data_IF_281950857586
#
_entry.id   IF_281950857586
#
_cell.length_a   1.000
_cell.length_b   1.000
_cell.length_c   1.000
_cell.angle_alpha   90.00
_cell.angle_beta   90.00
_cell.angle_gamma   90.00
#
_symmetry.space_group_name_H-M   'P 1'
#
loop_
_entity.id
_entity.type
_entity.pdbx_description
1 polymer ?
#
# COMPACT_ATOMS: atom_id res chain seq x y z
N UNK A 1 -26.58 -32.13 -36.06
CA UNK A 1 -26.15 -31.73 -36.89
C UNK A 1 -26.29 -29.88 -36.14
N UNK A 2 -27.45 -29.39 -36.20
CA UNK A 2 -28.20 -28.30 -35.61
C UNK A 2 -28.15 -28.22 -34.17
N UNK A 3 -28.21 -29.42 -33.02
CA UNK A 3 -28.28 -29.25 -31.79
C UNK A 3 -26.63 -29.48 -31.69
N UNK A 4 -25.52 -30.09 -32.09
CA UNK A 4 -24.02 -29.56 -31.80
C UNK A 4 -23.61 -28.32 -31.79
N UNK A 5 -24.55 -27.90 -32.91
CA UNK A 5 -23.97 -26.48 -33.39
C UNK A 5 -24.23 -25.57 -32.15
N UNK A 6 -25.78 -25.53 -31.88
CA UNK A 6 -25.93 -24.55 -30.88
C UNK A 6 -25.87 -24.61 -29.11
N UNK A 7 -25.29 -26.10 -29.49
CA UNK A 7 -24.53 -26.49 -27.93
C UNK A 7 -22.88 -25.92 -27.98
N UNK A 8 -22.59 -25.95 -28.73
CA UNK A 8 -20.35 -25.19 -29.49
C UNK A 8 -20.78 -23.84 -28.85
N UNK A 9 -22.23 -23.35 -29.45
CA UNK A 9 -22.77 -21.48 -29.64
C UNK A 9 -22.65 -20.87 -27.89
N UNK A 10 -23.43 -21.56 -27.33
CA UNK A 10 -24.15 -21.23 -26.43
C UNK A 10 -21.98 -21.54 -25.46
N UNK A 11 -21.13 -22.26 -25.39
CA UNK A 11 -19.85 -22.67 -24.94
C UNK A 11 -19.14 -21.59 -24.91
N UNK A 12 -19.32 -21.31 -26.18
CA UNK A 12 -18.60 -19.61 -26.80
C UNK A 12 -19.02 -18.71 -26.23
N UNK A 13 -20.13 -18.29 -26.12
CA UNK A 13 -20.72 -17.20 -25.55
C UNK A 13 -20.30 -17.30 -24.06
N UNK A 14 -20.44 -18.36 -23.17
CA UNK A 14 -20.19 -18.25 -21.52
C UNK A 14 -18.81 -18.13 -21.11
N UNK A 15 -17.64 -18.15 -22.71
CA UNK A 15 -16.29 -17.61 -22.22
C UNK A 15 -15.81 -16.23 -22.34
N UNK A 16 -16.54 -15.00 -22.34
CA UNK A 16 -16.10 -13.69 -22.12
C UNK A 16 -15.45 -13.62 -20.63
N UNK A 17 -14.56 -14.09 -20.60
CA UNK A 17 -13.72 -13.61 -19.31
C UNK A 17 -13.64 -12.29 -19.73
N UNK A 18 -14.11 -10.98 -19.06
CA UNK A 18 -13.89 -9.67 -18.88
C UNK A 18 -12.57 -9.92 -18.00
N UNK A 19 -11.41 -9.66 -18.52
CA UNK A 19 -10.01 -9.27 -18.22
C UNK A 19 -10.18 -8.10 -16.96
N UNK A 20 -10.35 -8.56 -15.62
CA UNK A 20 -10.70 -7.55 -15.25
C UNK A 20 -9.37 -6.73 -14.94
N UNK A 21 -9.79 -5.46 -15.24
CA UNK A 21 -8.92 -4.62 -15.05
C UNK A 21 -7.80 -4.50 -13.47
N UNK A 22 -6.75 -4.64 -13.88
CA UNK A 22 -5.90 -4.05 -12.96
C UNK A 22 -6.36 -3.22 -11.85
N UNK A 23 -6.23 -2.83 -10.50
CA UNK A 23 -6.76 -2.25 -10.00
C UNK A 23 -5.48 -0.66 -9.28
N UNK A 24 -5.56 0.53 -9.56
CA UNK A 24 -4.58 1.09 -9.30
C UNK A 24 -4.29 1.38 -7.83
N UNK A 25 -3.31 1.56 -7.11
CA UNK A 25 -2.92 1.80 -5.99
C UNK A 25 -2.33 2.99 -5.60
N UNK A 26 -2.95 3.67 -4.89
CA UNK A 26 -2.44 4.63 -3.87
C UNK A 26 -2.16 4.64 -2.06
N UNK A 27 -0.73 4.72 -2.45
CA UNK A 27 -0.41 4.60 -0.41
C UNK A 27 0.42 5.60 -0.43
N UNK A 28 -0.58 6.40 0.75
CA UNK A 28 -0.04 7.39 1.67
C UNK A 28 0.32 7.18 3.38
N UNK A 29 1.81 7.63 2.99
CA UNK A 29 2.31 7.44 4.33
C UNK A 29 2.59 8.97 5.02
N UNK A 30 1.82 9.18 5.75
CA UNK A 30 2.39 10.30 6.78
C UNK A 30 3.46 10.38 7.37
N UNK A 31 3.89 11.66 7.72
CA UNK A 31 5.45 12.13 8.63
C UNK A 31 5.21 12.84 9.71
N UNK A 32 5.68 11.90 10.86
CA UNK A 32 5.09 12.25 12.23
C UNK A 32 3.65 12.57 12.93
N UNK A 33 2.76 11.61 11.83
CA UNK A 33 1.32 10.96 12.16
C UNK A 33 1.16 10.38 13.62
N UNK A 34 0.52 10.65 14.61
CA UNK A 34 0.13 9.82 15.34
C UNK A 34 -1.14 9.19 15.44
N UNK A 35 -1.39 8.44 15.70
CA UNK A 35 -3.20 7.84 16.01
C UNK A 35 -3.55 8.66 16.07
N UNK A 36 -4.16 9.59 17.35
CA UNK A 36 -4.74 10.83 17.97
C UNK A 36 -4.48 11.85 16.60
N UNK A 37 -4.20 12.12 15.59
CA UNK A 37 -3.72 13.11 14.86
C UNK A 37 -4.84 13.31 13.58
N UNK A 38 -5.68 12.49 13.69
CA UNK A 38 -7.02 12.23 12.37
C UNK A 38 -8.24 11.99 13.35
N UNK A 39 -9.48 12.78 12.45
CA UNK A 39 -10.61 13.21 13.23
C UNK A 39 -11.20 11.39 13.28
N UNK A 40 -11.51 10.89 12.65
CA UNK A 40 -11.42 9.21 12.58
C UNK A 40 -10.90 8.83 13.87
N UNK A 41 -9.85 8.66 14.56
CA UNK A 41 -9.65 8.50 15.51
C UNK A 41 -9.23 9.41 16.81
N UNK A 42 -10.37 9.92 16.58
CA UNK A 42 -10.31 10.86 18.45
C UNK A 42 -10.36 12.38 18.39
N UNK A 43 -9.06 12.83 17.14
CA UNK A 43 -8.56 14.31 17.33
C UNK A 43 -9.92 15.39 17.10
N UNK A 44 -9.77 16.06 18.43
CA UNK A 44 -10.75 16.86 18.44
C UNK A 44 -10.66 18.68 18.65
N UNK A 45 -9.05 18.76 18.47
CA UNK A 45 -8.45 20.41 18.33
C UNK A 45 -8.98 21.12 16.61
N UNK A 46 -8.50 20.11 15.76
CA UNK A 46 -8.94 20.16 14.02
C UNK A 46 -9.52 19.33 14.10
N UNK A 47 -10.01 19.62 12.13
CA UNK A 47 -10.53 18.77 11.94
C UNK A 47 -10.11 18.02 10.66
N UNK A 48 -10.12 16.90 10.29
CA UNK A 48 -9.40 15.97 8.93
C UNK A 48 -10.65 15.83 7.70
N UNK A 49 -11.61 16.65 7.13
CA UNK A 49 -12.67 15.98 6.76
C UNK A 49 -12.18 14.68 5.85
N UNK A 50 -11.47 15.31 4.76
CA UNK A 50 -11.34 14.19 4.06
C UNK A 50 -10.64 12.91 4.24
N UNK A 51 -9.98 12.62 5.05
CA UNK A 51 -9.22 11.32 5.75
C UNK A 51 -10.50 10.72 6.60
N UNK A 52 -11.25 11.70 7.30
CA UNK A 52 -12.61 11.20 8.48
C UNK A 52 -13.36 10.40 6.98
N UNK A 53 -13.78 11.46 5.63
CA UNK A 53 -14.84 10.39 4.74
C UNK A 53 -14.08 9.02 4.12
N UNK A 54 -12.65 8.60 4.18
CA UNK A 54 -11.86 7.77 3.70
C UNK A 54 -12.35 7.00 4.31
N UNK A 55 -12.19 7.07 6.01
CA UNK A 55 -12.42 6.49 6.88
C UNK A 55 -14.00 6.02 7.27
N UNK A 56 -14.99 6.61 6.45
CA UNK A 56 -16.03 6.38 7.04
C UNK A 56 -16.63 5.27 5.36
N UNK A 57 -15.92 5.60 4.12
CA UNK A 57 -16.31 4.62 2.87
C UNK A 57 -15.34 3.72 2.74
N UNK A 58 -14.64 3.51 3.69
CA UNK A 58 -13.47 2.19 3.39
C UNK A 58 -13.28 1.67 4.89
N UNK A 59 -12.43 1.11 5.17
CA UNK A 59 -11.73 0.24 6.28
C UNK A 59 -10.89 0.81 7.50
N UNK A 60 -11.49 0.80 8.34
CA UNK A 60 -10.12 1.40 9.33
C UNK A 60 -9.39 0.83 10.35
N UNK A 61 -8.31 0.54 10.57
CA UNK A 61 -7.68 -0.30 11.08
C UNK A 61 -7.67 0.45 12.93
N UNK A 62 -7.57 -0.42 13.88
CA UNK A 62 -7.45 0.15 14.77
C UNK A 62 -6.34 -0.25 15.85
N UNK A 63 -5.27 -1.22 15.15
CA UNK A 63 -4.98 -2.24 15.72
C UNK A 63 -3.38 -1.97 14.38
N UNK A 64 -3.22 -1.05 13.57
CA UNK A 64 -1.81 -0.95 12.88
C UNK A 64 -0.73 0.18 13.00
N UNK A 65 0.19 -0.67 12.94
CA UNK A 65 1.73 -0.14 13.66
C UNK A 65 2.56 0.08 12.67
N UNK A 66 3.49 1.19 12.70
CA UNK A 66 4.57 1.41 11.67
C UNK A 66 5.94 0.23 11.91
N UNK A 67 6.41 -0.32 11.11
CA UNK A 67 7.63 -1.21 11.09
C UNK A 67 8.48 -0.92 11.85
N UNK A 68 8.73 0.39 12.25
CA UNK A 68 9.56 0.83 13.44
C UNK A 68 9.44 2.27 14.05
N UNK A 69 9.94 2.14 15.14
CA UNK A 69 9.67 3.67 15.57
C UNK A 69 10.11 5.00 15.49
N UNK A 70 10.78 4.81 14.08
CA UNK A 70 11.38 5.35 13.22
C UNK A 70 11.60 5.78 11.78
N UNK A 71 11.42 7.01 11.00
CA UNK A 71 10.75 7.14 9.58
C UNK A 71 11.25 6.24 8.58
N UNK A 72 12.90 6.67 8.56
CA UNK A 72 14.08 5.58 7.38
C UNK A 72 13.59 4.13 7.36
N UNK A 73 13.77 3.35 8.53
CA UNK A 73 13.76 1.98 8.50
C UNK A 73 11.86 1.86 8.57
N UNK A 74 10.70 2.28 8.89
CA UNK A 74 9.58 1.83 8.61
C UNK A 74 9.24 1.88 7.47
N UNK A 75 10.05 3.09 6.48
CA UNK A 75 9.58 3.08 5.12
C UNK A 75 10.65 2.32 4.45
N UNK A 76 11.75 1.88 4.55
CA UNK A 76 13.04 0.97 4.07
C UNK A 76 12.03 -0.72 4.37
N UNK A 77 11.73 -1.21 5.41
CA UNK A 77 10.82 -2.35 5.91
C UNK A 77 9.66 -2.34 4.95
N UNK A 78 8.86 -1.52 5.03
CA UNK A 78 7.48 -1.14 3.94
C UNK A 78 7.74 -1.56 2.48
N UNK A 79 8.63 -0.82 1.83
CA UNK A 79 9.02 -0.38 0.32
C UNK A 79 9.22 -1.98 -0.25
N UNK A 80 10.39 -2.86 0.91
CA UNK A 80 10.84 -3.97 0.55
C UNK A 80 9.85 -5.24 1.10
N UNK A 81 9.26 -4.73 1.88
CA UNK A 81 8.18 -5.95 2.55
C UNK A 81 9.17 -7.09 3.60
N UNK A 82 9.58 -6.45 4.03
CA UNK A 82 10.52 -7.17 5.09
C UNK A 82 10.39 -6.84 6.46
N UNK A 83 10.34 -7.23 7.62
CA UNK A 83 10.79 -7.40 8.88
C UNK A 83 11.55 -6.34 9.01
N UNK A 84 11.52 -5.33 9.96
CA UNK A 84 12.57 -4.07 10.38
C UNK A 84 14.56 -4.71 10.81
N UNK A 85 13.81 -5.95 11.57
CA UNK A 85 15.51 -6.83 11.51
C UNK A 85 16.18 -7.45 10.13
N UNK A 86 15.25 -7.32 9.28
CA UNK A 86 15.94 -7.66 7.84
C UNK A 86 16.13 -6.46 6.69
N UNK A 87 15.57 -5.71 7.28
CA UNK A 87 15.54 -4.18 6.82
C UNK A 87 17.14 -3.44 6.18
N UNK A 88 17.40 -3.31 5.34
CA UNK A 88 18.90 -2.62 5.02
C UNK A 88 18.67 -1.13 5.76
N UNK A 89 17.94 -0.30 5.40
CA UNK A 89 17.90 0.56 6.97
C UNK A 89 17.15 0.59 8.24
N UNK A 90 18.30 0.44 8.95
CA UNK A 90 17.56 -0.04 10.94
C UNK A 90 17.40 1.21 11.15
N UNK A 91 17.76 2.23 11.19
CA UNK A 91 17.74 3.94 12.18
C UNK A 91 17.97 5.07 10.74
N UNK A 92 17.49 6.05 11.29
CA UNK A 92 17.62 7.04 10.72
C UNK A 92 19.17 7.47 11.14
N UNK A 93 20.06 7.62 9.54
CA UNK A 93 21.41 7.74 9.19
C UNK A 93 21.47 8.80 8.04
N UNK A 94 22.01 9.75 8.59
CA UNK A 94 22.89 10.60 7.23
C UNK A 94 23.97 10.21 6.93
N UNK A 95 23.49 10.11 5.34
CA UNK A 95 25.23 9.77 4.60
C UNK A 95 25.44 10.82 3.80
N UNK A 96 26.50 11.78 3.73
CA UNK A 96 26.82 12.84 3.17
C UNK A 96 27.38 12.58 1.65
N UNK A 97 27.19 13.31 0.74
CA UNK A 97 26.21 14.25 0.54
C UNK A 97 24.53 14.11 0.28
N UNK A 98 24.37 13.07 0.04
CA UNK A 98 22.74 12.76 -0.31
C UNK A 98 21.67 12.82 1.22
N UNK A 99 22.64 13.07 2.45
CA UNK A 99 21.46 13.21 3.65
C UNK A 99 21.15 11.80 4.16
N UNK A 100 19.71 10.70 3.69
CA UNK A 100 19.41 9.74 4.39
C UNK A 100 20.25 8.68 3.38
N UNK A 101 20.41 7.23 4.89
CA UNK A 101 21.03 6.47 3.67
C UNK A 101 19.88 5.79 2.48
N UNK A 102 20.60 5.98 1.77
CA UNK A 102 19.64 5.27 0.12
C UNK A 102 19.64 3.59 0.41
N UNK A 103 18.38 3.38 -0.05
CA UNK A 103 18.11 1.68 -0.64
C UNK A 103 19.16 1.32 -1.14
N UNK A 104 19.37 0.11 -1.26
CA UNK A 104 20.30 -0.29 -2.69
C UNK A 104 19.76 -0.73 -4.31
N UNK A 105 20.18 -0.16 -4.92
CA UNK A 105 19.27 -0.24 -6.63
C UNK A 105 18.90 -1.65 -6.67
N UNK A 106 19.47 -2.75 -6.55
CA UNK A 106 19.55 -4.28 -6.04
C UNK A 106 18.01 -4.44 -5.86
N UNK A 107 17.91 -3.88 -4.84
CA UNK A 107 16.55 -4.58 -3.57
C UNK A 107 15.25 -4.16 -4.43
N UNK A 108 14.11 -5.56 -4.58
CA UNK A 108 13.19 -5.70 -4.76
C UNK A 108 12.39 -4.99 -3.65
N UNK A 109 11.59 -4.08 -4.56
CA UNK A 109 10.82 -2.63 -3.71
C UNK A 109 9.26 -2.99 -4.00
N UNK A 110 8.41 -2.57 -3.21
CA UNK A 110 6.65 -2.57 -3.81
C UNK A 110 6.52 -2.00 -5.38
N UNK A 111 6.93 -0.66 -5.59
CA UNK A 111 6.89 -0.13 -7.02
C UNK A 111 7.55 -1.19 -8.43
N UNK A 112 8.82 -1.43 -7.65
CA UNK A 112 9.06 -2.25 -8.78
C UNK A 112 8.60 -3.18 -9.57
N UNK A 113 7.90 -4.70 -7.78
CA UNK A 113 6.63 -5.79 -8.46
C UNK A 113 5.71 -4.74 -9.37
N UNK A 114 5.17 -3.88 -8.94
CA UNK A 114 3.79 -3.50 -9.79
C UNK A 114 3.53 -2.92 -11.30
N UNK A 115 5.63 -2.83 -11.62
CA UNK A 115 5.59 -1.85 -12.54
C UNK A 115 5.70 -3.12 -14.26
#
# INVERSE_FOLDING_TARGET
MKKLILTFAMICLGLTLEAKQKPNFIFIMVDDAGYGDFGCYGQKLFKTPNIDRMAAAGMKFTQHYAGSTVCAPTRCSLLNGVHTGHAFVRGNREVQPEGQAPIPADLITIPKLLK
#
